data_IF_431520458918
#
_entry.id   IF_431520458918
#
_cell.length_a   1.000
_cell.length_b   1.000
_cell.length_c   1.000
_cell.angle_alpha   90.00
_cell.angle_beta   90.00
_cell.angle_gamma   90.00
#
_symmetry.space_group_name_H-M   'P 1'
#
loop_
_entity.id
_entity.type
_entity.pdbx_description
1 polymer ?
#
# COMPACT_ATOMS: atom_id res chain seq x y z
N UNK A 1 -24.22 0.00 8.12
CA UNK A 1 -24.28 1.00 7.33
C UNK A 1 -23.13 1.61 6.82
N UNK A 2 -22.55 1.83 5.47
CA UNK A 2 -21.52 2.55 5.63
C UNK A 2 -22.23 4.36 5.33
N UNK A 3 -21.16 4.75 6.54
CA UNK A 3 -21.25 5.92 6.62
C UNK A 3 -20.36 7.11 5.14
N UNK A 4 -21.26 7.90 4.46
CA UNK A 4 -20.61 8.53 3.56
C UNK A 4 -19.87 9.77 4.38
N UNK A 5 -18.49 9.28 4.76
CA UNK A 5 -17.91 9.74 5.44
C UNK A 5 -17.14 11.30 4.49
N UNK A 6 -17.00 12.15 4.76
CA UNK A 6 -16.11 12.64 3.73
C UNK A 6 -14.56 12.43 3.63
N UNK A 7 -13.65 11.85 2.13
CA UNK A 7 -12.34 11.57 2.41
C UNK A 7 -11.93 13.08 3.05
N UNK A 8 -10.73 13.41 3.95
CA UNK A 8 -9.86 14.12 4.29
C UNK A 8 -8.72 14.02 3.89
N UNK A 9 -7.99 14.66 3.82
CA UNK A 9 -6.19 14.54 3.08
C UNK A 9 -5.85 15.61 4.20
N UNK A 10 -4.99 15.36 5.15
CA UNK A 10 -3.96 15.78 5.83
C UNK A 10 -2.49 15.76 5.83
N UNK A 11 -1.55 16.58 5.84
CA UNK A 11 -0.57 16.32 6.23
C UNK A 11 -0.31 15.65 7.55
N UNK A 12 1.20 14.93 7.34
CA UNK A 12 1.66 14.33 8.70
C UNK A 12 1.79 14.90 10.10
N UNK A 13 2.57 16.59 9.45
CA UNK A 13 2.88 17.47 10.64
C UNK A 13 1.50 18.21 11.30
N UNK A 14 0.58 17.89 10.57
CA UNK A 14 -0.92 18.83 10.97
C UNK A 14 -1.78 17.95 11.72
N UNK A 15 -1.32 16.77 12.01
CA UNK A 15 -1.69 15.79 12.61
C UNK A 15 -1.91 15.88 14.28
N UNK A 16 -2.84 16.08 14.55
CA UNK A 16 -3.09 16.21 16.31
C UNK A 16 -3.07 15.04 16.51
N UNK A 17 -2.41 15.10 18.37
CA UNK A 17 -2.42 13.68 19.14
C UNK A 17 -3.80 13.35 19.06
N UNK A 18 -4.57 13.30 19.48
CA UNK A 18 -5.81 13.06 18.96
C UNK A 18 -6.27 12.40 17.99
N UNK A 19 -6.04 12.81 16.70
CA UNK A 19 -6.33 11.37 15.24
C UNK A 19 -4.76 11.01 15.58
N UNK A 20 -3.65 11.05 15.85
CA UNK A 20 -2.94 10.03 15.85
C UNK A 20 -3.43 8.75 17.31
N UNK A 21 -3.74 9.13 18.10
CA UNK A 21 -4.63 8.11 19.42
C UNK A 21 -5.99 7.27 18.21
N UNK A 22 -6.83 7.98 17.87
CA UNK A 22 -7.53 7.23 17.23
C UNK A 22 -7.18 5.93 15.80
N UNK A 23 -5.91 6.76 14.95
CA UNK A 23 -5.22 5.64 14.54
C UNK A 23 -4.86 4.31 14.65
N UNK A 24 -3.89 5.06 15.66
CA UNK A 24 -3.55 3.97 16.46
C UNK A 24 -4.55 2.91 16.99
N UNK A 25 -6.22 3.11 17.67
CA UNK A 25 -6.87 2.16 17.83
C UNK A 25 -7.86 1.40 16.46
N UNK A 26 -7.46 2.27 15.56
CA UNK A 26 -7.90 1.97 14.27
C UNK A 26 -6.69 0.31 14.17
N UNK A 27 -5.53 0.97 13.77
CA UNK A 27 -4.53 -0.38 13.57
C UNK A 27 -4.07 -1.23 14.82
N UNK A 28 -4.31 -0.98 15.80
CA UNK A 28 -4.61 -2.26 16.61
C UNK A 28 -5.41 -3.39 16.30
N UNK A 29 -6.28 -3.22 15.86
CA UNK A 29 -7.33 -4.15 15.21
C UNK A 29 -6.70 -5.15 14.11
N UNK A 30 -5.37 -4.91 13.86
CA UNK A 30 -4.47 -5.56 13.16
C UNK A 30 -3.13 -6.03 13.74
N UNK A 31 -2.38 -5.44 14.31
CA UNK A 31 -1.01 -5.07 14.63
C UNK A 31 -0.81 -5.75 16.27
N UNK A 32 -0.26 -6.16 16.73
CA UNK A 32 -0.23 -6.38 18.25
C UNK A 32 1.09 -5.35 18.77
N UNK A 33 2.07 -4.69 17.62
CA UNK A 33 2.42 -3.52 18.34
C UNK A 33 2.07 -2.10 17.57
N UNK A 34 0.97 -1.71 17.39
CA UNK A 34 0.19 -0.29 16.46
C UNK A 34 1.12 0.54 16.79
N UNK A 35 2.14 0.73 17.93
CA UNK A 35 2.79 1.95 17.82
C UNK A 35 4.17 2.25 16.95
N UNK A 36 4.79 1.11 16.93
CA UNK A 36 5.81 1.10 15.89
C UNK A 36 5.77 0.96 14.86
N UNK A 37 4.66 0.33 14.34
CA UNK A 37 4.55 0.15 12.50
C UNK A 37 3.78 1.66 12.20
N UNK A 38 2.64 2.35 13.14
CA UNK A 38 2.44 3.56 12.70
C UNK A 38 3.59 4.84 12.66
N UNK A 39 3.88 4.62 13.77
CA UNK A 39 5.07 5.35 14.29
C UNK A 39 6.37 5.76 13.02
N UNK A 40 6.79 4.66 12.66
CA UNK A 40 7.65 4.37 11.29
C UNK A 40 6.91 5.15 10.10
N UNK A 41 5.92 4.35 10.10
CA UNK A 41 5.30 5.08 8.44
C UNK A 41 4.36 6.32 8.73
N UNK A 42 4.34 6.90 9.68
CA UNK A 42 4.20 8.82 9.86
C UNK A 42 5.39 9.45 9.95
N UNK A 43 7.06 8.69 10.05
CA UNK A 43 7.77 9.47 9.94
C UNK A 43 8.44 9.26 8.09
N UNK A 44 7.90 8.11 8.01
CA UNK A 44 8.51 8.50 6.27
C UNK A 44 7.10 9.01 5.01
N UNK A 45 5.88 8.96 5.74
CA UNK A 45 4.71 9.46 4.92
C UNK A 45 4.76 10.72 4.85
N UNK A 46 4.07 11.82 3.99
CA UNK A 46 4.02 12.93 3.84
C UNK A 46 2.72 13.62 3.80
N UNK A 47 1.69 12.63 3.77
CA UNK A 47 -0.06 13.09 3.86
C UNK A 47 -0.97 11.88 4.49
N UNK A 48 -1.65 12.49 5.48
CA UNK A 48 -2.91 11.08 5.50
C UNK A 48 -3.99 11.03 5.04
N UNK A 49 -4.84 10.11 4.51
CA UNK A 49 -6.14 10.41 4.12
C UNK A 49 -7.03 9.49 4.98
N UNK A 50 -8.10 9.63 5.39
CA UNK A 50 -8.80 9.28 6.18
C UNK A 50 -10.33 9.65 6.17
N UNK A 51 -11.47 8.45 6.30
CA UNK A 51 -13.01 8.36 6.67
C UNK A 51 -13.12 8.75 7.97
N UNK A 52 -13.48 10.06 8.43
CA UNK A 52 -14.12 10.20 9.76
C UNK A 52 -15.37 10.05 9.57
N UNK A 53 -16.61 9.73 10.78
CA UNK A 53 -17.69 10.07 10.94
C UNK A 53 -17.98 10.97 11.76
N UNK A 54 -19.34 11.79 11.89
CA UNK A 54 -19.49 12.89 12.48
C UNK A 54 -19.33 12.75 14.00
N UNK A 55 -19.17 11.62 14.89
CA UNK A 55 -18.08 11.93 15.94
C UNK A 55 -16.99 11.37 15.99
N UNK A 56 -16.11 11.67 14.87
CA UNK A 56 -14.86 11.68 14.96
C UNK A 56 -13.92 10.79 15.17
N UNK A 57 -14.89 9.56 14.64
CA UNK A 57 -13.88 8.26 15.08
C UNK A 57 -13.84 8.07 13.69
N UNK A 58 -12.10 7.36 13.43
CA UNK A 58 -11.35 6.73 12.02
C UNK A 58 -12.26 5.68 11.74
N UNK A 59 -13.21 5.55 10.58
CA UNK A 59 -13.27 4.27 10.03
C UNK A 59 -11.88 3.46 9.30
N UNK A 60 -11.57 4.41 8.56
CA UNK A 60 -10.48 4.21 7.61
C UNK A 60 -9.29 5.19 7.36
N UNK A 61 -7.96 4.81 7.64
CA UNK A 61 -6.82 5.54 6.87
C UNK A 61 -6.13 4.68 5.74
N UNK A 62 -5.60 5.71 5.50
CA UNK A 62 -4.42 5.07 4.50
C UNK A 62 -2.88 6.36 4.95
N UNK A 63 -1.72 6.21 5.27
CA UNK A 63 -0.64 7.04 5.17
C UNK A 63 -0.21 7.09 3.67
N UNK A 64 0.59 8.01 3.14
CA UNK A 64 0.95 8.24 1.54
C UNK A 64 1.87 8.81 1.66
N UNK A 65 2.67 8.68 0.73
CA UNK A 65 4.40 9.15 0.74
C UNK A 65 3.92 9.85 -1.03
N UNK A 66 3.93 11.00 -1.34
CA UNK A 66 3.52 11.44 -2.60
C UNK A 66 5.12 11.74 -2.93
N UNK A 67 5.15 11.36 -4.40
CA UNK A 67 6.51 11.66 -5.01
C UNK A 67 8.04 11.23 -4.13
N UNK A 68 7.71 9.97 -3.78
CA UNK A 68 8.52 9.24 -2.61
C UNK A 68 9.59 9.25 -3.87
N UNK A 69 9.73 8.95 -4.63
CA UNK A 69 10.35 8.21 -6.15
C UNK A 69 10.19 9.16 -7.58
N UNK A 70 11.85 9.41 -8.23
CA UNK A 70 11.49 10.12 -9.83
C UNK A 70 12.52 9.47 -10.50
N UNK A 71 12.18 8.92 -11.33
CA UNK A 71 13.83 8.49 -12.61
C UNK A 71 12.87 8.22 -13.37
N UNK A 72 14.03 8.18 -14.78
CA UNK A 72 13.56 7.49 -15.79
C UNK A 72 13.97 6.18 -16.39
N UNK A 73 13.35 5.79 -17.13
CA UNK A 73 13.20 3.75 -17.24
C UNK A 73 12.70 3.74 -18.93
N UNK A 74 13.52 3.45 -19.82
CA UNK A 74 13.71 3.11 -20.96
C UNK A 74 13.02 4.34 -21.77
N UNK A 75 13.86 5.83 -21.42
CA UNK A 75 13.20 6.87 -21.88
C UNK A 75 11.71 7.70 -21.69
N UNK A 76 11.17 7.04 -20.69
CA UNK A 76 9.88 7.29 -20.00
C UNK A 76 10.49 7.85 -18.44
N UNK A 77 9.61 9.00 -18.50
CA UNK A 77 9.73 9.75 -17.11
C UNK A 77 8.71 9.00 -15.98
N UNK A 78 9.39 8.60 -14.99
CA UNK A 78 8.20 7.35 -14.01
C UNK A 78 8.28 8.82 -12.62
N UNK A 79 7.06 8.45 -11.65
CA UNK A 79 7.05 9.16 -10.49
C UNK A 79 6.26 8.48 -9.64
N UNK A 80 6.50 7.86 -8.26
CA UNK A 80 6.25 6.81 -7.62
C UNK A 80 5.56 7.24 -6.31
N UNK A 81 4.60 7.41 -6.09
CA UNK A 81 4.03 7.15 -4.47
C UNK A 81 3.80 5.98 -4.12
N UNK A 82 4.71 6.33 -2.79
CA UNK A 82 4.05 4.83 -1.87
C UNK A 82 2.92 5.23 -1.24
N UNK A 83 2.32 3.72 -0.70
CA UNK A 83 1.06 3.71 -0.37
C UNK A 83 1.34 2.59 1.02
N UNK A 84 1.78 3.74 1.85
CA UNK A 84 1.85 2.69 3.35
C UNK A 84 1.24 2.00 4.01
N UNK A 85 0.98 2.60 5.63
CA UNK A 85 0.11 1.98 6.65
C UNK A 85 -1.18 2.01 6.37
N UNK A 86 -2.09 0.92 5.82
CA UNK A 86 -3.67 1.96 5.63
C UNK A 86 -4.50 1.06 6.83
N UNK A 87 -5.41 0.95 7.34
CA UNK A 87 -6.18 0.23 7.98
C UNK A 87 -7.71 0.51 7.79
N UNK A 88 -8.40 -0.17 7.88
CA UNK A 88 -9.84 0.23 7.67
C UNK A 88 -10.88 -1.00 9.16
N UNK A 89 -11.84 -0.11 9.53
CA UNK A 89 -12.55 -0.73 10.72
C UNK A 89 -14.14 -0.79 9.93
N UNK A 90 -14.89 -0.02 10.01
CA UNK A 90 -16.24 0.41 9.54
C UNK A 90 -16.06 1.20 8.19
N UNK A 91 -15.30 1.26 7.26
CA UNK A 91 -15.75 1.75 6.38
C UNK A 91 -14.31 1.24 5.38
N UNK A 92 -14.78 0.80 3.71
CA UNK A 92 -13.89 0.01 2.81
C UNK A 92 -12.63 1.06 2.37
N UNK A 93 -11.48 0.84 2.42
CA UNK A 93 -10.61 1.75 2.21
C UNK A 93 -10.61 1.95 0.73
N UNK A 94 -11.53 1.05 -0.25
CA UNK A 94 -11.31 1.71 -2.07
C UNK A 94 -11.75 2.60 -2.27
N UNK A 95 -12.60 3.60 -1.62
CA UNK A 95 -12.80 5.16 -2.15
C UNK A 95 -10.90 6.03 -1.86
N UNK A 96 -10.58 5.78 -0.46
CA UNK A 96 -9.21 6.72 -0.48
C UNK A 96 -8.15 6.06 -1.26
N UNK A 97 -7.81 4.65 -1.76
CA UNK A 97 -7.24 4.37 -2.96
C UNK A 97 -7.24 5.40 -4.33
N UNK A 98 -9.32 5.56 -4.54
CA UNK A 98 -9.50 6.20 -5.62
C UNK A 98 -8.63 7.47 -5.26
N UNK A 99 -9.18 7.97 -4.49
CA UNK A 99 -8.63 9.53 -4.04
C UNK A 99 -7.28 9.77 -4.11
N UNK A 100 -6.42 9.00 -3.60
CA UNK A 100 -5.19 9.02 -3.68
C UNK A 100 -4.90 9.39 -5.07
N UNK A 101 -5.11 7.82 -6.07
CA UNK A 101 -4.94 8.29 -7.37
C UNK A 101 -5.24 9.26 -8.41
N UNK A 102 -6.53 9.66 -7.67
CA UNK A 102 -6.84 11.24 -8.85
C UNK A 102 -6.34 12.03 -8.08
N UNK A 103 -5.73 12.10 -6.90
CA UNK A 103 -4.88 13.72 -6.58
C UNK A 103 -3.49 13.60 -6.81
N UNK A 104 -2.74 12.36 -7.03
CA UNK A 104 -1.44 12.37 -7.70
C UNK A 104 -1.11 12.36 -9.00
N UNK A 105 -2.61 11.87 -10.09
CA UNK A 105 -2.83 12.12 -11.27
C UNK A 105 -2.74 13.81 -11.45
N UNK A 106 -3.50 14.34 -10.82
CA UNK A 106 -3.35 15.84 -10.89
C UNK A 106 -2.51 16.32 -10.75
N UNK A 107 -0.97 15.86 -9.80
CA UNK A 107 0.11 16.40 -9.91
C UNK A 107 1.17 16.01 -11.15
N UNK A 108 0.61 15.27 -12.17
CA UNK A 108 1.55 14.98 -12.72
C UNK A 108 1.75 15.67 -14.29
N UNK A 109 3.07 16.15 -14.49
CA UNK A 109 2.95 16.56 -16.25
C UNK A 109 2.49 15.42 -17.24
N UNK A 110 2.25 15.72 -18.44
CA UNK A 110 1.29 15.04 -19.48
C UNK A 110 2.71 14.41 -19.67
N UNK A 111 2.20 12.82 -19.46
CA UNK A 111 3.32 12.11 -20.65
C UNK A 111 4.22 11.68 -19.74
N UNK A 112 4.12 11.77 -18.18
CA UNK A 112 4.52 10.97 -17.03
C UNK A 112 3.62 10.05 -16.68
N UNK A 113 4.59 8.31 -16.07
CA UNK A 113 3.68 7.57 -15.77
C UNK A 113 3.95 7.97 -13.88
N UNK A 114 2.58 7.31 -13.73
CA UNK A 114 2.11 7.83 -12.02
C UNK A 114 2.05 6.51 -12.05
N UNK A 115 3.40 5.90 -10.50
CA UNK A 115 3.23 4.62 -9.92
C UNK A 115 2.75 4.65 -8.74
N UNK A 116 1.37 4.10 -8.62
CA UNK A 116 1.45 3.62 -6.89
C UNK A 116 1.91 2.45 -6.62
N UNK A 117 2.72 2.36 -5.58
CA UNK A 117 3.08 0.87 -4.87
C UNK A 117 2.37 0.94 -3.58
N UNK A 118 2.92 -0.21 -3.05
CA UNK A 118 2.46 -0.71 -1.37
C UNK A 118 3.70 -2.08 -1.46
N UNK A 119 3.61 -2.43 -0.28
CA UNK A 119 4.25 -3.61 -0.40
C UNK A 119 2.72 -4.78 0.83
N UNK A 120 2.47 -5.54 0.59
CA UNK A 120 1.84 -6.25 1.79
C UNK A 120 2.37 -7.77 1.97
N UNK A 121 1.78 -8.01 3.00
CA UNK A 121 1.34 -10.34 3.06
C UNK A 121 0.40 -10.40 2.97
N UNK A 122 -0.83 -9.23 2.93
CA UNK A 122 -2.04 -10.17 2.97
C UNK A 122 -2.55 -9.77 1.79
N UNK A 123 -3.52 -10.46 1.67
CA UNK A 123 -4.87 -11.06 0.28
C UNK A 123 -5.71 -9.63 0.34
N UNK A 124 -6.24 -9.14 1.08
CA UNK A 124 -7.26 -8.26 1.07
C UNK A 124 -6.64 -7.14 0.79
N UNK A 125 -5.29 -6.58 1.31
CA UNK A 125 -4.88 -5.22 0.77
C UNK A 125 -4.49 -5.54 -0.66
N UNK A 126 -4.16 -6.65 -1.43
CA UNK A 126 -3.86 -6.53 -3.14
C UNK A 126 -5.39 -6.68 -3.70
N UNK A 127 -6.40 -7.16 -2.94
CA UNK A 127 -7.79 -7.60 -3.60
C UNK A 127 -8.58 -5.80 -3.24
N UNK A 128 -8.51 -5.07 -2.17
CA UNK A 128 -8.70 -3.65 -2.15
C UNK A 128 -8.20 -2.67 -2.98
N UNK A 129 -6.53 -3.28 -4.00
CA UNK A 129 -5.84 -1.83 -4.73
C UNK A 129 -7.00 -2.81 -6.14
N UNK A 130 -7.18 -4.52 -6.15
CA UNK A 130 -7.44 -4.72 -7.40
C UNK A 130 -8.93 -4.06 -8.25
N UNK A 131 -10.30 -3.77 -6.51
CA UNK A 131 -11.05 -2.95 -6.55
C UNK A 131 -11.01 -1.25 -6.49
N UNK A 132 -9.69 -1.21 -6.18
CA UNK A 132 -9.81 0.96 -6.13
C UNK A 132 -9.33 0.84 -7.90
N UNK A 133 -8.08 0.25 -8.26
CA UNK A 133 -7.61 0.99 -10.38
C UNK A 133 -8.26 -0.49 -11.12
N UNK A 134 -8.91 -1.52 -11.06
CA UNK A 134 -8.82 -2.41 -12.00
C UNK A 134 -7.73 -3.67 -11.93
N UNK A 135 -8.04 -4.08 -12.97
CA UNK A 135 -7.34 -5.74 -13.47
C UNK A 135 -5.54 -5.03 -13.62
N UNK A 136 -5.12 -3.80 -13.91
CA UNK A 136 -3.81 -2.79 -14.07
C UNK A 136 -3.19 -2.93 -12.75
N UNK A 137 -3.07 -4.30 -12.40
CA UNK A 137 -2.25 -3.84 -11.13
C UNK A 137 -0.95 -5.28 -11.33
N UNK A 138 -0.44 -5.01 -10.74
CA UNK A 138 1.10 -6.24 -10.42
C UNK A 138 1.35 -6.30 -9.15
N UNK A 139 1.77 -7.81 -8.95
CA UNK A 139 2.03 -8.91 -10.03
C UNK A 139 0.92 -9.18 -10.08
N UNK A 140 0.25 -9.82 -11.74
CA UNK A 140 -0.81 -10.05 -12.09
C UNK A 140 -0.87 -11.48 -11.95
N UNK A 141 -0.41 -12.30 -11.49
CA UNK A 141 -0.10 -13.79 -11.03
C UNK A 141 -0.38 -14.44 -12.24
N UNK A 142 -0.30 -14.12 -13.44
CA UNK A 142 0.31 -14.61 -14.72
C UNK A 142 1.10 -15.04 -14.78
N UNK A 143 1.76 -15.93 -15.83
CA UNK A 143 2.87 -17.15 -15.18
C UNK A 143 4.10 -16.26 -16.50
N UNK A 144 3.52 -15.18 -16.84
CA UNK A 144 4.39 -14.34 -17.47
C UNK A 144 4.08 -12.68 -17.19
N UNK A 145 4.61 -12.04 -15.93
CA UNK A 145 4.71 -10.36 -16.51
C UNK A 145 5.04 -9.69 -17.37
N UNK A 146 4.81 -8.38 -17.66
CA UNK A 146 5.02 -7.65 -18.89
C UNK A 146 6.17 -6.99 -18.30
N UNK A 147 7.20 -7.14 -19.63
CA UNK A 147 8.64 -6.60 -19.70
C UNK A 147 8.83 -5.44 -18.54
N UNK A 148 7.51 -4.40 -19.02
CA UNK A 148 8.08 -3.03 -18.23
C UNK A 148 7.76 -3.40 -17.05
N UNK A 149 6.73 -3.72 -16.26
CA UNK A 149 6.44 -4.23 -15.20
C UNK A 149 7.43 -5.26 -13.78
N UNK A 150 8.51 -5.78 -14.91
CA UNK A 150 9.09 -6.11 -14.17
C UNK A 150 10.51 -5.12 -14.09
N UNK A 151 10.88 -4.17 -15.11
CA UNK A 151 11.65 -3.23 -14.50
C UNK A 151 11.08 -2.56 -13.56
N UNK A 152 9.73 -2.02 -13.60
CA UNK A 152 9.28 -1.04 -12.22
C UNK A 152 9.69 -2.08 -11.69
N UNK A 153 9.47 -2.82 -10.87
CA UNK A 153 9.60 -3.48 -10.14
C UNK A 153 10.85 -4.18 -9.22
N UNK A 154 11.92 -3.97 -9.94
CA UNK A 154 13.26 -4.12 -10.18
C UNK A 154 13.61 -2.91 -9.02
N UNK A 155 13.79 -1.65 -9.87
CA UNK A 155 13.36 -0.44 -9.39
C UNK A 155 12.97 -0.68 -8.26
N UNK A 156 11.62 -0.51 -7.61
CA UNK A 156 10.97 -0.67 -6.68
C UNK A 156 12.20 -1.14 -5.36
N UNK A 157 12.17 -2.51 -5.51
CA UNK A 157 13.10 -2.82 -4.98
C UNK A 157 14.60 -2.84 -4.68
N UNK A 158 14.78 -2.38 -5.88
CA UNK A 158 16.37 -2.00 -5.71
C UNK A 158 16.70 -0.83 -5.23
N UNK A 159 16.35 0.00 -5.61
CA UNK A 159 16.04 1.83 -5.50
C UNK A 159 15.50 2.12 -4.54
N UNK A 160 14.34 1.82 -3.97
CA UNK A 160 13.72 2.07 -2.97
C UNK A 160 13.74 1.39 -1.27
N UNK A 161 13.60 0.09 -1.79
CA UNK A 161 13.41 -1.28 -0.55
C UNK A 161 15.26 -1.72 -0.54
N UNK A 162 16.30 -0.92 -1.16
CA UNK A 162 17.47 -1.42 -0.73
C UNK A 162 17.53 -3.04 -0.76
N UNK A 163 16.90 -3.76 -1.43
CA UNK A 163 16.73 -5.34 -1.45
C UNK A 163 16.85 -5.60 -3.16
N UNK A 164 18.46 -5.49 -3.36
CA UNK A 164 19.20 -6.12 -4.76
C UNK A 164 18.44 -7.98 -4.83
N UNK A 165 18.39 -8.38 -6.32
CA UNK A 165 18.01 -9.67 -6.66
C UNK A 165 19.29 -10.11 -6.77
N UNK A 166 19.81 -11.26 -5.80
CA UNK A 166 20.28 -12.49 -5.63
C UNK A 166 20.91 -12.95 -6.58
N UNK A 167 20.12 -13.19 -7.50
CA UNK A 167 20.33 -14.24 -8.37
C UNK A 167 18.57 -13.98 -9.84
N UNK A 168 18.82 -14.07 -10.91
CA UNK A 168 17.69 -14.16 -12.23
C UNK A 168 16.53 -15.21 -11.71
N UNK A 169 16.60 -15.89 -10.71
CA UNK A 169 15.77 -16.99 -10.33
C UNK A 169 14.73 -15.83 -8.99
N UNK A 170 14.94 -15.36 -8.60
CA UNK A 170 14.70 -14.25 -7.48
C UNK A 170 13.43 -13.62 -8.21
N UNK A 171 12.26 -13.98 -7.16
CA UNK A 171 10.76 -13.27 -7.60
C UNK A 171 11.21 -12.06 -7.43
N UNK A 172 11.42 -10.75 -8.57
CA UNK A 172 11.15 -9.88 -8.11
C UNK A 172 10.64 -8.72 -7.32
N UNK A 173 8.60 -9.50 -6.94
CA UNK A 173 7.91 -8.79 -6.59
C UNK A 173 8.03 -9.22 -4.66
N UNK A 174 8.87 -10.29 -4.77
CA UNK A 174 8.92 -10.64 -3.23
C UNK A 174 10.18 -9.91 -2.23
N UNK A 175 9.80 -9.29 -1.52
CA UNK A 175 10.72 -8.76 -0.26
C UNK A 175 10.90 -9.69 1.24
N UNK A 176 12.20 -9.92 1.28
CA UNK A 176 12.78 -10.94 2.19
C UNK A 176 12.22 -10.20 3.32
N UNK A 177 12.66 -10.57 4.31
CA UNK A 177 12.71 -10.34 6.08
C UNK A 177 12.34 -8.65 6.43
N UNK A 178 11.24 -8.35 5.50
CA UNK A 178 10.46 -6.73 6.00
C UNK A 178 10.14 -6.50 7.21
N UNK A 179 11.00 -5.45 7.81
CA UNK A 179 10.92 -4.92 9.54
C UNK A 179 9.36 -4.24 9.66
N UNK A 180 8.23 -4.90 9.47
CA UNK A 180 6.92 -4.40 10.16
C UNK A 180 6.25 -5.32 10.86
N UNK A 181 6.13 -4.92 11.86
CA UNK A 181 5.21 -5.58 12.94
C UNK A 181 4.38 -6.59 12.50
N UNK A 182 4.48 -7.66 13.71
CA UNK A 182 3.31 -9.05 13.86
C UNK A 182 2.08 -8.66 13.22
N UNK A 183 1.24 -9.04 12.70
CA UNK A 183 -0.61 -9.31 12.70
C UNK A 183 -0.87 -9.93 14.26
N UNK A 184 -2.22 -9.47 14.73
CA UNK A 184 -2.67 -9.73 15.52
C UNK A 184 -2.79 -11.07 16.07
N UNK A 185 -3.75 -12.29 16.15
CA UNK A 185 -3.83 -13.82 15.99
C UNK A 185 -5.11 -14.17 15.39
N UNK A 186 -5.74 -12.58 15.62
CA UNK A 186 -7.40 -12.34 14.70
C UNK A 186 -6.85 -12.13 13.42
N UNK A 187 -6.42 -11.38 13.26
CA UNK A 187 -5.74 -10.86 11.66
C UNK A 187 -5.41 -11.89 11.17
N UNK A 188 -4.29 -13.00 11.88
CA UNK A 188 -3.75 -13.71 11.27
C UNK A 188 -4.91 -15.15 10.70
N UNK A 189 -5.66 -15.23 11.51
CA UNK A 189 -7.43 -15.61 11.39
C UNK A 189 -8.00 -15.82 10.46
N UNK A 190 -8.13 -14.26 10.44
CA UNK A 190 -8.88 -13.54 9.13
C UNK A 190 -8.48 -14.02 8.24
N UNK A 191 -6.95 -13.47 8.10
CA UNK A 191 -6.00 -13.72 6.65
C UNK A 191 -6.53 -15.35 5.96
N UNK A 192 -6.20 -16.46 6.87
CA UNK A 192 -6.89 -17.50 7.04
C UNK A 192 -8.56 -17.62 6.24
N UNK A 193 -9.01 -17.14 6.52
CA UNK A 193 -10.25 -17.54 5.91
C UNK A 193 -10.58 -17.32 4.58
N UNK A 194 -9.37 -16.17 4.02
CA UNK A 194 -9.50 -15.98 2.73
C UNK A 194 -9.40 -16.77 1.27
N UNK A 195 -10.32 -16.98 0.68
CA UNK A 195 -10.18 -17.99 -0.30
C UNK A 195 -10.61 -17.29 -1.98
N UNK A 196 -10.01 -16.30 -1.71
CA UNK A 196 -9.64 -15.90 -3.65
C UNK A 196 -8.47 -16.07 -3.78
N UNK A 197 -8.12 -16.48 -4.99
CA UNK A 197 -7.18 -16.43 -5.80
C UNK A 197 -6.09 -15.29 -6.15
N UNK A 198 -5.60 -15.09 -5.36
CA UNK A 198 -4.41 -13.74 -5.22
C UNK A 198 -2.96 -14.60 -5.55
N UNK A 199 -2.08 -13.33 -6.41
CA UNK A 199 -1.21 -13.73 -6.86
C UNK A 199 0.33 -13.91 -5.16
N UNK A 200 -0.57 -13.27 -4.59
CA UNK A 200 0.09 -13.08 -3.06
C UNK A 200 -0.13 -14.13 -2.35
N UNK A 201 -0.91 -15.51 -2.52
CA UNK A 201 -0.91 -16.40 -1.88
C UNK A 201 -0.68 -17.72 -2.82
N UNK A 202 -0.13 -17.13 -4.38
CA UNK A 202 0.73 -18.05 -5.26
C UNK A 202 2.20 -18.03 -4.54
N UNK A 203 2.52 -16.62 -4.17
CA UNK A 203 3.97 -16.87 -4.09
C UNK A 203 4.59 -17.49 -2.52
N UNK A 204 3.35 -17.92 -2.10
CA UNK A 204 3.46 -18.48 -0.85
C UNK A 204 3.64 -17.55 0.50
N UNK A 205 3.66 -16.14 0.76
CA UNK A 205 3.68 -15.37 1.48
C UNK A 205 2.86 -15.82 2.78
N UNK A 206 3.55 -15.68 3.96
CA UNK A 206 2.69 -16.11 5.01
C UNK A 206 2.45 -14.98 5.39
N UNK A 207 1.66 -14.83 6.05
CA UNK A 207 0.98 -13.92 6.90
C UNK A 207 1.79 -13.71 8.38
N UNK A 208 2.18 -14.59 9.09
CA UNK A 208 3.05 -14.78 10.16
C UNK A 208 3.95 -14.79 9.82
N UNK A 209 4.55 -14.75 8.88
CA UNK A 209 6.08 -14.22 8.17
C UNK A 209 7.09 -12.91 7.93
N UNK A 210 8.00 -12.97 7.66
CA UNK A 210 8.38 -11.23 7.31
C UNK A 210 8.44 -10.70 6.24
N UNK A 211 8.50 -11.86 5.06
CA UNK A 211 8.08 -11.58 3.67
C UNK A 211 7.14 -10.56 3.04
N UNK A 212 6.82 -9.93 2.19
CA UNK A 212 6.07 -8.92 1.98
C UNK A 212 6.37 -8.84 0.43
N UNK A 213 5.31 -9.10 -0.43
CA UNK A 213 5.24 -8.59 -2.06
C UNK A 213 5.01 -7.01 -2.54
N UNK A 214 5.83 -6.60 -2.54
CA UNK A 214 5.83 -5.51 -4.07
C UNK A 214 3.92 -5.44 -4.73
N UNK A 215 3.29 -4.71 -4.50
CA UNK A 215 2.17 -4.48 -5.22
C UNK A 215 2.02 -2.91 -5.95
N UNK A 216 2.27 -2.96 -7.41
CA UNK A 216 1.97 -1.49 -8.05
C UNK A 216 0.69 -1.75 -8.73
N UNK A 217 0.38 -0.42 -9.19
CA UNK A 217 -0.28 0.28 -10.35
C UNK A 217 0.19 1.14 -10.94
N UNK A 218 0.37 1.13 -12.33
CA UNK A 218 0.76 2.51 -13.63
C UNK A 218 -0.48 2.96 -14.22
N UNK A 219 0.03 4.20 -14.45
CA UNK A 219 -1.26 5.21 -15.24
C UNK A 219 -0.52 6.20 -15.98
N UNK A 220 -0.68 6.54 -16.97
CA UNK A 220 -0.59 7.57 -17.86
C UNK A 220 -1.20 8.80 -17.68
N UNK A 221 -0.87 10.33 -17.59
CA UNK A 221 -1.43 11.12 -17.52
C UNK A 221 -1.24 11.87 -18.95
#
# INVERSE_FOLDING_TARGET
MITNGQIQKVPVRELTVGRIMRMREVAANYYREPDSGLSDELRCGNLVYFIEDDDGAIGCFLIVDFDHHRTTLNDRYYRFTYLGLGCATSSSIVPVFRKVKSDFSQQLAKGTVGVLHLTTRTPFAYHGIERAYGSDIFPTGRDHEPPESIQIVKYIREAIHHQPLVSDRDNPFLLREVKKGPFNPQEIARIGTFRGDTPIAKMGVRCDGRDEVIVFHTFVV
#
